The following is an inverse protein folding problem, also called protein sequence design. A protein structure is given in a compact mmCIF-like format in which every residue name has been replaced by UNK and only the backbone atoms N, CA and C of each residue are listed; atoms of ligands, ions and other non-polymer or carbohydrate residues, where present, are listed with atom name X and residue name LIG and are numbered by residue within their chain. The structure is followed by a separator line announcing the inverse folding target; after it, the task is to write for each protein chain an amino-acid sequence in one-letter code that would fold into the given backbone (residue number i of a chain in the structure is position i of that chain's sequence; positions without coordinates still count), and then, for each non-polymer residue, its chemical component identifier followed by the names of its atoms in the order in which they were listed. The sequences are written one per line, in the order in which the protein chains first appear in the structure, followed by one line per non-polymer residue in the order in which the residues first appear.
data_IF_516940587795
#
_entry.id   IF_516940587795
#
_cell.length_a   1.000
_cell.length_b   1.000
_cell.length_c   1.000
_cell.angle_alpha   90.00
_cell.angle_beta   90.00
_cell.angle_gamma   90.00
#
_symmetry.space_group_name_H-M   'P 1'
#
loop_
_entity.id
_entity.type
_entity.pdbx_description
1 polymer ?
#
# COMPACT_ATOMS: atom_id res chain seq x y z
N UNK A 1 -8.27 -1.76 -14.19
CA UNK A 1 -7.15 -3.07 -13.78
C UNK A 1 -8.21 -3.44 -11.70
N UNK A 2 -7.10 -4.62 -11.29
CA UNK A 2 -7.84 -4.66 -9.98
C UNK A 2 -8.01 -3.39 -8.73
N UNK A 3 -6.26 -2.51 -9.32
CA UNK A 3 -6.18 -1.44 -8.11
C UNK A 3 -7.03 -0.03 -8.62
N UNK A 4 -7.27 0.12 -9.99
CA UNK A 4 -8.17 1.18 -10.54
C UNK A 4 -9.75 0.87 -9.98
N UNK A 5 -10.47 -0.49 -10.47
CA UNK A 5 -11.32 -0.82 -9.85
C UNK A 5 -11.89 -0.91 -8.63
N UNK A 6 -10.89 -1.16 -7.63
CA UNK A 6 -11.03 -0.91 -6.21
C UNK A 6 -11.26 0.58 -5.78
N UNK A 7 -10.64 1.89 -6.67
CA UNK A 7 -10.57 2.76 -6.15
C UNK A 7 -9.21 2.80 -4.81
N UNK A 8 -8.32 2.22 -5.11
CA UNK A 8 -7.30 1.97 -4.01
C UNK A 8 -6.31 2.77 -3.53
N UNK A 9 -6.27 3.57 -2.63
CA UNK A 9 -5.21 4.97 -2.58
C UNK A 9 -4.33 4.25 -1.47
N UNK A 10 -4.42 3.10 -0.73
CA UNK A 10 -3.58 2.72 0.29
C UNK A 10 -3.73 0.73 -0.09
N UNK A 11 -2.47 0.20 0.04
CA UNK A 11 -1.83 -0.72 0.07
C UNK A 11 -1.58 -1.19 1.25
N UNK A 12 -2.10 -2.51 2.17
CA UNK A 12 -1.67 -3.03 3.75
C UNK A 12 -1.10 -4.33 3.14
N UNK A 13 0.13 -4.67 3.62
CA UNK A 13 0.43 -5.82 3.57
C UNK A 13 1.48 -6.48 5.10
N UNK A 14 1.36 -7.43 5.45
CA UNK A 14 2.37 -8.27 6.73
C UNK A 14 3.72 -8.26 6.05
N UNK A 15 4.02 -8.77 5.02
CA UNK A 15 4.96 -9.35 4.41
C UNK A 15 6.03 -8.30 4.17
N UNK A 16 6.75 -8.05 4.24
CA UNK A 16 7.73 -7.40 3.29
C UNK A 16 8.55 -7.54 2.18
N UNK A 17 8.59 -8.85 1.79
CA UNK A 17 9.21 -8.77 0.89
C UNK A 17 7.81 -8.20 -0.83
N UNK A 18 6.34 -9.09 -0.15
CA UNK A 18 5.75 -8.30 -1.28
C UNK A 18 5.41 -6.55 -1.37
N UNK A 19 5.52 -6.14 0.11
CA UNK A 19 6.13 -4.57 0.24
C UNK A 19 6.40 -3.93 -0.67
N UNK A 20 8.09 -4.36 -1.15
CA UNK A 20 9.05 -4.06 -1.89
C UNK A 20 8.48 -4.41 -3.47
N UNK A 21 7.84 -5.52 -3.41
CA UNK A 21 7.69 -5.93 -4.76
C UNK A 21 6.67 -4.87 -5.49
N UNK A 22 5.40 -4.67 -4.32
CA UNK A 22 4.44 -3.94 -4.73
C UNK A 22 5.14 -2.66 -4.79
N UNK A 23 5.86 -1.78 -4.24
CA UNK A 23 6.21 -0.15 -4.48
C UNK A 23 6.92 -0.24 -5.82
N UNK A 24 7.93 -0.89 -5.92
CA UNK A 24 8.48 -1.19 -7.30
C UNK A 24 7.87 -1.37 -8.71
N UNK A 25 6.92 -2.46 -8.38
CA UNK A 25 6.00 -2.25 -9.80
C UNK A 25 4.68 -1.03 -10.01
N UNK A 26 4.56 -0.75 -9.12
CA UNK A 26 3.97 0.70 -8.45
C UNK A 26 4.60 1.82 -8.83
N UNK A 27 5.60 2.30 -8.58
CA UNK A 27 6.61 3.42 -9.28
C UNK A 27 7.04 2.75 -10.76
N UNK A 28 7.05 1.81 -11.30
CA UNK A 28 7.50 1.61 -13.03
C UNK A 28 6.01 1.86 -13.52
N UNK A 29 4.91 1.73 -12.79
CA UNK A 29 3.59 1.94 -13.64
C UNK A 29 3.18 3.81 -13.07
N UNK A 30 4.18 4.24 -12.62
CA UNK A 30 3.41 5.74 -12.07
C UNK A 30 2.35 5.67 -11.57
N UNK A 31 2.06 4.96 -10.37
CA UNK A 31 0.97 5.00 -9.75
C UNK A 31 1.46 5.68 -8.01
N UNK A 32 0.70 6.15 -8.34
CA UNK A 32 0.49 7.29 -6.42
C UNK A 32 -0.27 6.47 -5.97
N UNK A 33 -0.09 4.98 -5.03
CA UNK A 33 -0.74 4.01 -4.19
C UNK A 33 0.20 3.97 -3.19
N UNK A 34 0.07 4.11 -1.82
CA UNK A 34 0.58 4.06 -0.56
C UNK A 34 0.60 2.50 -0.39
N UNK A 35 1.92 1.94 -0.22
CA UNK A 35 2.40 0.50 0.70
C UNK A 35 2.64 0.79 2.12
N UNK A 36 1.61 0.36 2.97
CA UNK A 36 2.33 0.37 4.47
C UNK A 36 2.03 -1.20 4.95
N UNK A 37 2.44 -1.22 6.10
CA UNK A 37 2.14 -2.43 7.08
C UNK A 37 1.05 -2.29 7.78
N UNK A 38 0.21 -3.67 8.36
CA UNK A 38 -1.22 -3.20 8.90
C UNK A 38 -1.00 -2.58 10.16
N UNK A 39 0.27 -3.04 11.10
CA UNK A 39 0.56 -2.04 12.26
C UNK A 39 1.02 -0.62 12.36
N UNK A 40 1.20 0.04 11.39
CA UNK A 40 1.47 1.49 10.67
C UNK A 40 -0.07 1.94 9.70
N UNK A 41 -0.81 1.22 9.75
CA UNK A 41 -2.32 1.69 9.59
C UNK A 41 -3.16 1.91 11.00
N UNK A 42 -3.11 1.20 11.80
CA UNK A 42 -3.49 0.84 12.75
C UNK A 42 -3.04 2.52 13.76
N UNK A 43 -1.84 2.34 14.03
CA UNK A 43 -0.81 3.43 14.80
C UNK A 43 -1.37 5.08 14.18
N UNK A 44 -1.69 5.17 12.57
CA UNK A 44 -2.54 6.63 12.26
C UNK A 44 -3.90 6.67 12.74
N UNK A 45 -4.42 5.65 13.47
CA UNK A 45 -5.93 5.70 13.93
C UNK A 45 -6.06 5.72 14.90
N UNK A 46 -4.92 5.30 15.94
CA UNK A 46 -5.38 5.27 17.72
C UNK A 46 -4.47 6.92 18.19
N UNK A 47 -3.31 7.24 17.60
CA UNK A 47 -2.79 8.48 17.62
C UNK A 47 -3.23 9.58 17.36
N UNK A 48 -4.73 9.27 17.04
CA UNK A 48 -5.74 10.54 16.94
C UNK A 48 -6.96 11.22 18.20
#
# INVERSE_FOLDING_TARGET
DALHDARAEILVTSNIGCALHLQAGLRERGRDIEVLHPLTLLARQVGG
#
